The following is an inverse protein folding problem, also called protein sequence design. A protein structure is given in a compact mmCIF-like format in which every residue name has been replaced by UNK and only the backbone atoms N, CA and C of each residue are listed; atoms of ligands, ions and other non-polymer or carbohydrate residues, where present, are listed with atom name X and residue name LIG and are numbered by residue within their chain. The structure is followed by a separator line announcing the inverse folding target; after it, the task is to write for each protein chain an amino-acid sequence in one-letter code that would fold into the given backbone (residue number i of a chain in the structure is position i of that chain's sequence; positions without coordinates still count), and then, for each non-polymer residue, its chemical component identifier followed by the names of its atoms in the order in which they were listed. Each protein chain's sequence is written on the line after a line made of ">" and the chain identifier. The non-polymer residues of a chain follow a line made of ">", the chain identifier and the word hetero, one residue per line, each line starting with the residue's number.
data_IF_201793905320
#
_entry.id   IF_201793905320
#
_cell.length_a   1.000
_cell.length_b   1.000
_cell.length_c   1.000
_cell.angle_alpha   90.00
_cell.angle_beta   90.00
_cell.angle_gamma   90.00
#
_symmetry.space_group_name_H-M   'P 1'
#
loop_
_entity.id
_entity.type
_entity.pdbx_description
1 polymer ?
#
# COMPACT_ATOMS: atom_id res chain seq x y z
N UNK A 1 26.24 17.27 0.88
CA UNK A 1 25.50 16.66 0.32
C UNK A 1 26.72 15.63 -0.15
N UNK A 2 25.71 14.02 -0.64
CA UNK A 2 26.22 13.07 -1.29
C UNK A 2 26.43 13.58 -3.01
N UNK A 3 28.20 13.26 -3.45
CA UNK A 3 28.32 13.77 -4.77
C UNK A 3 27.87 12.08 -6.14
N UNK A 4 27.47 11.39 -5.06
CA UNK A 4 26.44 10.67 -6.09
C UNK A 4 25.20 10.53 -6.23
N UNK A 5 24.61 11.73 -5.58
CA UNK A 5 23.29 11.71 -5.88
C UNK A 5 23.18 12.90 -6.81
N UNK A 6 24.25 13.46 -7.15
CA UNK A 6 23.90 14.61 -7.78
C UNK A 6 24.82 16.30 -7.56
N UNK A 7 25.15 17.22 -8.42
CA UNK A 7 25.87 18.36 -7.73
C UNK A 7 24.61 19.46 -7.81
N UNK A 8 24.91 20.46 -7.44
CA UNK A 8 24.20 22.08 -7.45
C UNK A 8 25.21 23.11 -7.46
N UNK A 9 26.68 22.50 -7.45
CA UNK A 9 27.89 23.70 -7.35
C UNK A 9 28.41 23.63 -8.99
N UNK A 10 28.58 25.09 -9.58
CA UNK A 10 29.27 24.68 -10.83
C UNK A 10 30.42 24.10 -10.87
N UNK A 11 31.15 24.48 -10.13
CA UNK A 11 32.63 23.61 -10.10
C UNK A 11 33.58 22.52 -9.70
N UNK A 12 32.06 21.18 -8.86
CA UNK A 12 31.71 20.21 -8.79
C UNK A 12 30.98 19.03 -9.80
N UNK A 13 31.51 17.58 -10.15
CA UNK A 13 31.05 17.12 -10.78
C UNK A 13 30.90 16.05 -10.27
N UNK A 14 29.44 15.16 -10.90
CA UNK A 14 28.64 14.24 -10.01
C UNK A 14 29.28 12.68 -10.45
N UNK A 15 29.87 12.34 -8.79
CA UNK A 15 30.39 11.37 -8.88
C UNK A 15 29.97 9.80 -9.71
N UNK A 16 28.64 9.75 -9.52
CA UNK A 16 27.99 8.69 -10.52
C UNK A 16 27.81 9.16 -12.00
N UNK A 17 27.46 9.94 -12.31
CA UNK A 17 27.37 10.38 -13.91
C UNK A 17 28.53 11.41 -14.68
N UNK A 18 29.21 11.77 -13.81
CA UNK A 18 30.24 12.52 -14.33
C UNK A 18 29.94 14.05 -14.67
N UNK A 19 28.24 14.58 -15.08
CA UNK A 19 28.18 15.63 -15.70
C UNK A 19 28.38 16.60 -14.45
N UNK A 20 28.53 18.12 -14.95
CA UNK A 20 28.18 19.41 -14.45
C UNK A 20 26.77 19.60 -13.54
N UNK A 21 26.75 20.66 -13.23
CA UNK A 21 25.08 20.84 -13.11
C UNK A 21 23.66 21.05 -13.95
N UNK A 22 24.25 21.63 -14.95
CA UNK A 22 23.44 21.83 -16.65
C UNK A 22 23.25 20.54 -17.00
N UNK A 23 24.11 19.14 -16.78
CA UNK A 23 23.69 17.98 -17.39
C UNK A 23 23.43 16.40 -16.66
N UNK A 24 23.41 17.56 -15.32
CA UNK A 24 23.69 15.96 -14.11
C UNK A 24 21.84 16.10 -13.92
N UNK A 25 20.91 14.63 -13.74
CA UNK A 25 20.01 14.93 -14.01
C UNK A 25 19.18 14.98 -12.73
N UNK A 26 20.37 14.51 -11.96
CA UNK A 26 20.29 13.95 -10.05
C UNK A 26 20.11 12.21 -10.34
N UNK A 27 20.17 11.57 -9.30
CA UNK A 27 20.48 10.53 -8.88
C UNK A 27 19.32 9.73 -7.51
N UNK A 28 18.86 8.99 -7.37
CA UNK A 28 18.29 8.34 -6.52
C UNK A 28 19.45 7.99 -5.29
N UNK A 29 18.91 8.33 -4.12
CA UNK A 29 19.37 7.40 -2.60
C UNK A 29 18.33 6.68 -2.21
N UNK A 30 18.55 5.28 -1.63
CA UNK A 30 17.87 4.55 -0.71
C UNK A 30 18.46 4.73 0.72
N UNK A 31 17.49 4.66 1.60
CA UNK A 31 17.51 4.30 2.90
C UNK A 31 16.92 3.01 3.21
N UNK A 32 17.66 2.33 4.03
CA UNK A 32 16.94 1.60 4.57
C UNK A 32 16.41 1.39 6.21
N UNK A 33 14.77 1.43 6.15
CA UNK A 33 14.40 1.50 7.06
C UNK A 33 14.17 0.59 8.13
N UNK A 34 14.24 1.06 9.45
CA UNK A 34 14.76 0.03 10.59
C UNK A 34 13.18 -1.04 11.23
N UNK A 35 12.29 0.01 10.34
CA UNK A 35 10.95 -0.63 10.65
C UNK A 35 10.23 -0.46 9.25
N UNK A 36 9.28 -1.28 9.11
CA UNK A 36 7.91 -0.91 8.36
C UNK A 36 7.16 0.73 8.14
N UNK A 37 7.31 1.17 7.34
CA UNK A 37 5.51 2.28 7.07
C UNK A 37 5.52 2.50 6.28
N UNK A 38 3.95 2.94 7.05
CA UNK A 38 2.70 2.80 6.24
C UNK A 38 2.87 4.16 5.18
N UNK A 39 2.82 3.88 3.48
CA UNK A 39 2.60 4.97 2.68
C UNK A 39 0.80 5.33 3.15
N UNK A 40 0.85 7.08 3.60
CA UNK A 40 -0.04 7.59 3.66
C UNK A 40 -1.69 7.41 2.65
N UNK A 41 -0.94 7.49 1.43
CA UNK A 41 -2.00 7.75 0.35
C UNK A 41 -2.28 6.36 0.03
N UNK A 42 -2.33 5.29 0.21
CA UNK A 42 -2.55 3.93 0.37
C UNK A 42 -3.47 3.27 1.84
N UNK A 43 -3.62 4.57 2.63
CA UNK A 43 -3.82 3.69 3.99
C UNK A 43 -5.78 3.12 4.03
N UNK A 44 -6.26 3.88 3.02
CA UNK A 44 -7.71 3.53 2.12
C UNK A 44 -7.56 2.19 1.71
N UNK A 45 -6.98 1.94 0.46
CA UNK A 45 -6.42 0.53 -0.01
C UNK A 45 -5.65 -0.21 0.91
N UNK A 46 -5.18 -0.40 2.21
CA UNK A 46 -4.95 -1.44 2.95
C UNK A 46 -5.93 -1.45 3.91
N UNK A 47 -6.97 -0.62 4.12
CA UNK A 47 -7.94 -0.52 4.58
C UNK A 47 -8.95 -2.02 4.32
N UNK A 48 -9.31 -1.74 2.94
CA UNK A 48 -10.03 -2.49 1.82
C UNK A 48 -9.84 -3.65 1.76
N UNK A 49 -7.90 -3.61 1.65
CA UNK A 49 -7.41 -5.29 1.38
C UNK A 49 -7.28 -6.26 2.58
N UNK A 50 -7.37 -5.71 3.99
CA UNK A 50 -7.56 -6.54 5.11
C UNK A 50 -9.16 -6.52 5.12
N UNK A 51 -9.47 -6.02 4.77
CA UNK A 51 -10.60 -6.25 4.73
C UNK A 51 -11.43 -7.62 4.43
N UNK A 52 -10.52 -7.79 3.17
CA UNK A 52 -11.35 -8.36 2.01
C UNK A 52 -10.62 -9.94 1.89
N UNK A 53 -9.57 -9.89 2.58
CA UNK A 53 -8.77 -11.00 3.13
C UNK A 53 -8.76 -11.71 4.35
N UNK A 54 -8.36 -13.52 4.77
CA UNK A 54 -8.76 -13.79 5.97
C UNK A 54 -7.52 -13.65 6.29
N UNK A 55 -6.97 -13.22 7.97
CA UNK A 55 -5.84 -12.97 8.51
C UNK A 55 -5.13 -14.62 8.54
N UNK A 56 -5.71 -15.62 9.08
CA UNK A 56 -5.42 -16.87 9.19
C UNK A 56 -4.84 -17.53 7.79
N UNK A 57 -6.07 -17.79 6.48
CA UNK A 57 -5.68 -18.39 5.08
C UNK A 57 -5.09 -17.82 4.66
N UNK A 58 -5.17 -15.88 4.31
CA UNK A 58 -4.72 -15.16 3.46
C UNK A 58 -5.69 -15.43 1.76
N UNK A 59 -6.79 -16.10 2.05
CA UNK A 59 -8.10 -16.75 0.82
C UNK A 59 -8.84 -14.89 1.53
N UNK A 60 -8.93 -14.52 -0.08
CA UNK A 60 -10.37 -13.89 -0.41
C UNK A 60 -11.58 -14.32 0.33
N UNK A 61 -12.59 -13.20 1.49
CA UNK A 61 -13.63 -13.64 1.47
C UNK A 61 -14.77 -13.54 0.68
N UNK A 62 -15.73 -14.55 0.72
CA UNK A 62 -16.50 -14.28 -0.33
C UNK A 62 -17.41 -13.47 -0.40
N UNK A 63 -17.92 -12.43 0.13
CA UNK A 63 -18.29 -10.90 0.26
C UNK A 63 -16.99 -9.72 -0.28
N UNK A 64 -15.45 -10.59 -1.03
CA UNK A 64 -14.99 -10.05 -2.21
C UNK A 64 -15.90 -10.48 -3.23
N UNK A 65 -15.80 -9.46 -4.21
CA UNK A 65 -16.39 -9.62 -5.45
C UNK A 65 -15.56 -10.75 -5.92
N UNK A 66 -15.80 -11.83 -6.79
CA UNK A 66 -15.19 -13.00 -7.18
C UNK A 66 -14.20 -12.64 -8.55
N UNK A 67 -13.63 -12.85 -8.82
CA UNK A 67 -12.85 -12.45 -10.01
C UNK A 67 -13.84 -12.78 -11.28
N UNK A 68 -14.51 -13.79 -11.15
CA UNK A 68 -16.00 -14.44 -12.26
C UNK A 68 -17.05 -13.62 -12.27
N UNK A 69 -16.64 -12.42 -11.72
CA UNK A 69 -17.89 -11.10 -11.90
C UNK A 69 -17.49 -10.25 -13.31
N UNK A 70 -17.08 -11.08 -14.10
CA UNK A 70 -16.44 -10.87 -15.32
C UNK A 70 -17.75 -9.86 -16.48
N UNK A 71 -18.00 -9.22 -15.99
CA UNK A 71 -19.31 -8.40 -17.02
C UNK A 71 -19.40 -7.04 -16.13
N UNK A 72 -18.78 -6.18 -15.97
CA UNK A 72 -18.50 -4.61 -16.32
C UNK A 72 -16.90 -4.20 -16.36
N UNK A 73 -16.76 -4.45 -17.60
CA UNK A 73 -15.05 -4.09 -17.99
C UNK A 73 -16.05 -3.03 -18.91
N UNK A 74 -16.30 -1.71 -18.02
CA UNK A 74 -16.28 -0.26 -18.97
C UNK A 74 -14.77 0.01 -19.19
N UNK A 75 -15.11 0.48 -20.47
CA UNK A 75 -13.43 1.11 -21.26
C UNK A 75 -13.53 2.14 -20.42
N UNK A 76 -12.39 1.85 -19.58
CA UNK A 76 -11.25 3.44 -18.77
C UNK A 76 -10.60 2.47 -17.50
N UNK A 77 -8.94 3.24 -17.90
CA UNK A 77 -7.89 3.01 -17.50
C UNK A 77 -7.86 2.65 -15.53
N UNK A 78 -8.87 2.35 -15.12
CA UNK A 78 -9.30 2.49 -13.41
C UNK A 78 -9.22 0.57 -13.26
N UNK A 79 -8.04 0.69 -12.76
CA UNK A 79 -7.76 -1.15 -12.65
C UNK A 79 -8.79 -1.73 -11.74
N UNK A 80 -8.73 -3.14 -11.37
CA UNK A 80 -9.96 -3.33 -10.76
C UNK A 80 -10.46 -3.10 -9.55
N UNK A 81 -11.63 -2.35 -9.53
CA UNK A 81 -11.96 -1.56 -8.28
C UNK A 81 -13.10 -3.33 -7.35
N UNK A 82 -12.22 -3.94 -6.37
CA UNK A 82 -12.51 -4.69 -5.70
C UNK A 82 -13.58 -3.70 -4.78
N UNK A 83 -14.71 -3.48 -5.01
CA UNK A 83 -15.76 -2.81 -4.64
C UNK A 83 -16.29 -3.83 -3.42
N UNK A 84 -15.32 -4.01 -2.32
CA UNK A 84 -16.07 -4.49 -0.77
C UNK A 84 -16.53 -3.65 0.15
N UNK A 85 -18.08 -4.07 0.22
CA UNK A 85 -18.34 -3.63 1.20
C UNK A 85 -18.09 -3.66 2.64
N UNK A 86 -17.77 -2.30 3.15
CA UNK A 86 -17.19 -2.08 4.70
C UNK A 86 -18.01 -3.39 5.30
N UNK A 87 -17.26 -4.56 5.99
CA UNK A 87 -18.40 -5.13 7.18
C UNK A 87 -18.71 -4.17 8.12
N UNK A 88 -20.07 -4.10 8.08
CA UNK A 88 -20.42 -3.79 10.13
C UNK A 88 -20.45 -4.62 11.19
N UNK A 89 -20.03 -5.60 10.49
CA UNK A 89 -20.31 -6.52 11.62
C UNK A 89 -18.42 -7.67 11.86
N UNK A 90 -18.78 -8.31 12.16
CA UNK A 90 -17.80 -9.80 12.27
C UNK A 90 -17.89 -10.50 11.09
N UNK A 91 -17.01 -10.85 10.48
CA UNK A 91 -17.28 -12.12 9.80
C UNK A 91 -16.59 -13.77 9.75
N UNK A 92 -17.24 -14.81 9.73
CA UNK A 92 -16.56 -16.24 9.96
C UNK A 92 -15.90 -16.27 8.55
N UNK A 93 -14.80 -16.93 8.04
CA UNK A 93 -14.48 -16.99 7.17
C UNK A 93 -14.40 -18.65 6.70
N UNK A 94 -15.06 -18.53 5.23
CA UNK A 94 -15.88 -20.15 5.10
C UNK A 94 -14.48 -20.66 4.63
N UNK A 95 -13.18 -20.67 4.96
CA UNK A 95 -12.55 -21.83 4.24
C UNK A 95 -11.87 -22.24 5.36
N UNK A 96 -11.27 -21.64 6.24
CA UNK A 96 -10.46 -21.91 7.68
C UNK A 96 -11.82 -21.89 8.78
N UNK A 97 -12.83 -21.06 8.89
CA UNK A 97 -14.00 -20.91 9.88
C UNK A 97 -13.38 -20.00 10.55
N UNK A 98 -12.49 -19.02 10.87
CA UNK A 98 -11.67 -18.64 11.72
C UNK A 98 -12.83 -17.04 11.69
N UNK A 99 -13.10 -16.66 12.67
CA UNK A 99 -13.80 -15.58 12.71
C UNK A 99 -12.95 -13.65 12.99
N UNK A 100 -13.16 -13.44 12.10
CA UNK A 100 -12.29 -11.85 11.20
C UNK A 100 -12.94 -10.90 11.92
N UNK A 101 -11.71 -10.24 12.98
CA UNK A 101 -12.63 -8.94 13.44
C UNK A 101 -12.26 -7.58 12.50
N UNK A 102 -13.34 -6.88 13.03
CA UNK A 102 -13.69 -5.12 12.41
C UNK A 102 -12.25 -4.61 12.44
N UNK A 103 -11.62 -4.28 11.56
CA UNK A 103 -10.46 -3.26 11.23
C UNK A 103 -11.21 -2.12 10.69
N UNK A 104 -10.50 -1.39 12.23
CA UNK A 104 -10.80 0.30 12.22
C UNK A 104 -9.61 1.23 11.66
N UNK A 105 -9.43 1.93 10.47
CA UNK A 105 -8.68 3.29 10.36
C UNK A 105 -8.82 4.79 10.99
N UNK A 106 -7.85 4.31 11.90
CA UNK A 106 -7.66 5.87 12.91
C UNK A 106 -6.76 6.49 11.86
N UNK A 107 -6.91 7.70 11.38
CA UNK A 107 -6.53 8.88 10.24
C UNK A 107 -5.40 9.36 11.28
N UNK A 108 -4.33 9.55 10.82
CA UNK A 108 -4.10 9.28 9.20
C UNK A 108 -3.83 7.46 8.79
N UNK A 109 -2.82 6.70 9.74
CA UNK A 109 -2.08 5.78 9.19
C UNK A 109 -2.34 4.60 10.36
N UNK A 110 -2.97 4.78 11.52
CA UNK A 110 -3.09 4.31 12.77
C UNK A 110 -4.14 3.12 12.14
N UNK A 111 -4.09 2.01 12.14
CA UNK A 111 -5.45 0.48 12.25
C UNK A 111 -5.04 0.02 13.56
N UNK A 112 -6.39 -0.18 13.87
CA UNK A 112 -7.02 -0.79 15.39
C UNK A 112 -7.77 -1.88 15.12
N UNK A 113 -7.88 -3.26 15.81
CA UNK A 113 -8.42 -4.32 15.42
C UNK A 113 -8.87 -4.72 17.15
N UNK A 114 -10.19 -4.74 17.78
CA UNK A 114 -10.69 -4.77 18.90
C UNK A 114 -10.18 -3.81 19.97
N UNK A 115 -10.10 -2.92 19.22
CA UNK A 115 -9.20 -1.53 20.05
C UNK A 115 -7.51 -1.85 20.22
N UNK A 116 -6.78 -2.55 19.74
CA UNK A 116 -5.76 -2.88 19.73
C UNK A 116 -4.58 -2.24 18.60
N UNK A 117 -3.40 -1.71 18.76
CA UNK A 117 -3.06 -1.15 17.76
C UNK A 117 -2.44 -1.98 16.66
N UNK A 118 -2.66 -2.15 15.61
CA UNK A 118 -1.65 -3.53 14.94
C UNK A 118 -0.72 -2.73 14.15
N UNK A 119 -0.51 -1.38 14.19
CA UNK A 119 0.79 -0.75 13.45
C UNK A 119 1.31 -0.51 14.94
#
# INVERSE_FOLDING_TARGET
>A
MDLHLGVIEPNLRCRTCGGRVNECPGHFGIIELAMPVIHVGYAKEIKRLLQSTCRACGRLLPNAPSPRAESAAGEGEEGVVVRTREPKEERTCPHCHEVQQRILLDKPTTFRENGHKIT
#
